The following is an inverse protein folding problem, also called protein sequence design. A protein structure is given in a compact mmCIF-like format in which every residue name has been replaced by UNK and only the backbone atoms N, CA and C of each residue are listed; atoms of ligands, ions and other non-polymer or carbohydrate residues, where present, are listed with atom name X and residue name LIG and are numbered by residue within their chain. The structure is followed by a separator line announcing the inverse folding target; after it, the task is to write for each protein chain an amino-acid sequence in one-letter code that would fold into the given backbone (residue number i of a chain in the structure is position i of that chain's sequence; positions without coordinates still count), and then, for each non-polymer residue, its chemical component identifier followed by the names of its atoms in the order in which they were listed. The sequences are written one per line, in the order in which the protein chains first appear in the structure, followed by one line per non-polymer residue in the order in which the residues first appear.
data_IF_731555872600
#
_entry.id   IF_731555872600
#
_cell.length_a   1.000
_cell.length_b   1.000
_cell.length_c   1.000
_cell.angle_alpha   90.00
_cell.angle_beta   90.00
_cell.angle_gamma   90.00
#
_symmetry.space_group_name_H-M   'P 1'
#
loop_
_entity.id
_entity.type
_entity.pdbx_description
1 polymer ?
#
# COMPACT_ATOMS: atom_id res chain seq x y z
N UNK A 1 13.67 -7.64 -19.13
CA UNK A 1 13.51 -6.92 -17.87
C UNK A 1 12.89 -5.55 -18.00
N UNK A 2 11.31 -6.36 -17.71
CA UNK A 2 10.42 -4.40 -18.04
C UNK A 2 10.11 -4.42 -16.14
N UNK A 3 11.46 -3.07 -15.98
CA UNK A 3 11.88 -2.73 -14.47
C UNK A 3 10.63 -2.15 -13.87
N UNK A 4 9.27 -2.06 -14.82
CA UNK A 4 8.06 -1.15 -14.62
C UNK A 4 6.75 -1.37 -14.21
N UNK A 5 7.21 -2.80 -13.76
CA UNK A 5 5.91 -3.36 -12.92
C UNK A 5 6.52 -4.43 -12.00
N UNK A 6 6.47 -5.18 -10.79
CA UNK A 6 6.50 -5.80 -9.94
C UNK A 6 7.03 -6.78 -10.43
N UNK A 7 8.14 -7.36 -9.97
CA UNK A 7 8.49 -8.85 -10.98
C UNK A 7 7.47 -9.80 -10.84
N UNK A 8 6.84 -10.03 -9.63
CA UNK A 8 5.71 -11.04 -9.56
C UNK A 8 4.42 -10.80 -9.70
N UNK A 9 4.19 -9.96 -10.52
CA UNK A 9 3.34 -9.48 -11.37
C UNK A 9 2.66 -9.69 -12.59
N UNK A 10 2.05 -10.41 -13.07
CA UNK A 10 2.11 -11.09 -14.44
C UNK A 10 1.76 -10.84 -15.57
N UNK A 11 0.99 -9.39 -15.25
CA UNK A 11 0.18 -8.62 -15.91
C UNK A 11 1.30 -7.53 -16.48
N UNK A 12 0.81 -6.75 -17.78
CA UNK A 12 2.33 -5.40 -17.89
C UNK A 12 1.25 -4.61 -17.23
N UNK A 13 2.74 -3.19 -17.19
CA UNK A 13 2.13 -1.58 -17.02
C UNK A 13 0.95 -1.29 -17.99
N UNK A 14 -0.44 -0.72 -16.93
CA UNK A 14 -1.07 -0.04 -17.84
C UNK A 14 -1.93 1.51 -17.78
N UNK A 15 -1.82 1.91 -18.85
CA UNK A 15 -2.19 3.39 -18.64
C UNK A 15 -3.77 3.18 -18.38
N UNK A 16 -3.84 4.26 -17.36
CA UNK A 16 -5.54 4.70 -17.31
C UNK A 16 -5.68 6.07 -18.03
N UNK A 17 -6.41 6.47 -18.92
CA UNK A 17 -6.68 7.97 -19.28
C UNK A 17 -7.78 8.74 -18.13
N UNK A 18 -8.11 8.06 -17.82
CA UNK A 18 -9.19 8.44 -16.69
C UNK A 18 -8.40 9.33 -15.99
N UNK A 19 -7.70 8.43 -15.22
CA UNK A 19 -6.60 9.26 -13.89
C UNK A 19 -5.13 9.19 -13.72
N UNK A 20 -4.72 10.05 -15.40
CA UNK A 20 -3.60 10.19 -15.95
C UNK A 20 -2.66 9.97 -15.52
N UNK A 21 -2.24 7.90 -14.73
CA UNK A 21 -1.57 7.65 -14.50
C UNK A 21 -1.23 6.04 -14.86
N UNK A 22 -0.13 5.61 -14.47
CA UNK A 22 0.61 4.05 -14.58
C UNK A 22 0.06 3.20 -13.40
N UNK A 23 -0.27 1.73 -14.14
CA UNK A 23 -0.57 0.95 -13.24
C UNK A 23 0.76 -0.01 -13.02
N UNK A 24 1.25 -0.31 -12.22
CA UNK A 24 2.54 -0.77 -12.33
C UNK A 24 2.56 -1.83 -11.08
N UNK A 25 1.54 -2.09 -10.38
CA UNK A 25 1.49 -2.70 -8.99
C UNK A 25 2.19 -2.43 -7.79
N UNK A 26 2.44 -0.85 -7.73
CA UNK A 26 3.24 -0.25 -6.79
C UNK A 26 2.47 0.76 -6.16
N UNK A 27 1.77 1.04 -5.02
CA UNK A 27 1.72 1.93 -4.52
C UNK A 27 2.66 3.46 -3.81
N UNK A 28 2.51 4.33 -4.35
CA UNK A 28 3.23 5.81 -4.05
C UNK A 28 2.57 6.31 -2.93
N UNK A 29 3.56 6.52 -1.67
CA UNK A 29 2.78 7.86 -0.88
C UNK A 29 3.44 8.39 -0.38
N UNK A 30 4.27 9.42 -1.47
CA UNK A 30 4.71 10.68 -1.41
C UNK A 30 3.89 11.95 -2.04
N UNK A 31 3.60 13.20 -1.47
CA UNK A 31 2.37 14.54 -1.51
C UNK A 31 1.22 13.92 -0.91
N UNK A 32 1.02 13.14 0.27
CA UNK A 32 0.08 12.97 0.95
C UNK A 32 0.94 13.70 2.02
N UNK A 33 -0.29 14.45 2.25
CA UNK A 33 0.00 15.60 4.16
C UNK A 33 -1.00 15.51 4.85
N UNK A 34 -1.87 14.48 4.69
CA UNK A 34 -2.95 13.72 5.84
C UNK A 34 -3.01 12.35 5.97
N UNK A 35 -3.38 11.81 7.25
CA UNK A 35 -3.62 10.40 6.86
C UNK A 35 -4.85 9.94 7.22
N UNK A 36 -5.72 9.66 6.08
CA UNK A 36 -6.77 9.12 6.66
C UNK A 36 -6.39 7.46 6.91
N UNK A 37 -7.48 7.11 8.12
CA UNK A 37 -8.09 5.74 8.38
C UNK A 37 -9.11 5.62 8.91
N UNK A 38 -9.71 4.31 9.33
CA UNK A 38 -10.63 3.95 10.05
C UNK A 38 -10.45 4.94 11.78
N UNK A 39 -9.41 5.01 12.06
CA UNK A 39 -8.75 6.07 13.18
C UNK A 39 -9.13 7.56 13.23
N UNK A 40 -9.68 8.04 11.97
CA UNK A 40 -10.02 9.27 11.98
C UNK A 40 -8.64 10.06 10.73
N UNK A 41 -8.30 11.44 11.14
CA UNK A 41 -7.49 12.04 10.21
C UNK A 41 -6.36 12.27 11.20
N UNK A 42 -5.12 12.39 10.49
CA UNK A 42 -4.28 12.21 11.49
C UNK A 42 -2.75 13.40 10.08
N UNK A 43 -1.73 14.06 11.33
CA UNK A 43 -0.62 14.97 10.24
C UNK A 43 -0.10 13.75 9.22
N UNK A 44 0.06 13.55 8.59
CA UNK A 44 0.98 12.48 7.71
C UNK A 44 2.45 13.00 7.99
N UNK A 45 2.96 12.00 7.99
CA UNK A 45 5.07 11.17 8.14
C UNK A 45 4.99 10.98 6.42
N UNK A 46 4.64 11.67 5.41
CA UNK A 46 4.69 10.98 3.76
C UNK A 46 5.70 12.06 3.29
N UNK A 47 6.23 11.70 2.43
CA UNK A 47 7.18 12.58 2.02
C UNK A 47 6.61 13.70 1.10
N UNK A 48 6.55 14.70 1.62
CA UNK A 48 5.84 15.96 0.95
C UNK A 48 7.11 16.69 -0.23
N UNK A 49 8.10 16.58 1.22
CA UNK A 49 9.28 17.43 0.72
C UNK A 49 10.58 16.13 0.81
N UNK A 50 11.31 16.25 0.33
CA UNK A 50 12.35 15.36 0.35
C UNK A 50 13.04 15.78 1.40
N UNK A 51 13.49 16.90 1.52
CA UNK A 51 14.25 17.80 2.65
C UNK A 51 13.88 18.13 3.64
N UNK A 52 12.96 17.56 3.84
CA UNK A 52 12.13 17.78 4.98
C UNK A 52 11.48 16.47 5.54
N UNK A 53 11.70 15.13 5.02
CA UNK A 53 11.51 13.34 5.37
C UNK A 53 12.48 13.06 5.64
N UNK A 54 12.03 12.18 6.99
CA UNK A 54 12.86 11.03 6.94
C UNK A 54 13.68 10.18 6.13
N UNK A 55 14.48 9.86 6.37
CA UNK A 55 14.90 8.74 5.55
C UNK A 55 14.52 7.10 5.46
N UNK A 56 13.58 7.04 6.80
CA UNK A 56 13.36 5.76 7.25
C UNK A 56 11.39 5.75 6.78
N UNK A 57 11.09 6.88 6.05
CA UNK A 57 9.43 6.89 5.88
C UNK A 57 9.50 6.46 4.05
N UNK A 58 8.60 5.57 4.20
CA UNK A 58 7.94 4.61 3.16
C UNK A 58 7.74 6.05 1.98
N UNK A 59 8.24 5.41 0.96
CA UNK A 59 8.18 6.35 -0.82
C UNK A 59 6.84 5.50 -1.38
N UNK A 60 6.94 4.37 -1.65
CA UNK A 60 6.62 3.36 -2.40
C UNK A 60 6.18 2.08 -1.73
N UNK A 61 4.98 0.97 -1.83
CA UNK A 61 4.92 -0.41 -1.52
C UNK A 61 4.75 -1.28 -2.73
N UNK A 62 5.10 -2.37 -2.69
CA UNK A 62 4.07 -3.47 -3.61
C UNK A 62 2.53 -3.06 -3.18
N UNK A 63 1.48 -3.34 -4.33
CA UNK A 63 0.42 -2.98 -3.55
C UNK A 63 -0.53 -4.31 -3.24
N UNK A 64 -0.11 -4.48 -2.17
CA UNK A 64 -0.83 -5.08 -0.79
C UNK A 64 -1.73 -4.98 -0.20
N UNK A 65 -2.95 -4.67 -0.93
CA UNK A 65 -4.32 -4.55 -0.79
C UNK A 65 -5.50 -5.07 -0.60
N UNK A 66 -6.50 -4.90 0.03
CA UNK A 66 -7.94 -5.39 -0.16
C UNK A 66 -8.81 -4.23 -0.61
N UNK A 67 -9.33 -4.88 -1.72
CA UNK A 67 -9.92 -3.96 -2.76
C UNK A 67 -11.18 -4.27 -2.65
N UNK A 68 -12.31 -3.89 -2.66
CA UNK A 68 -14.17 -3.89 -2.31
C UNK A 68 -14.41 -5.17 -1.47
N UNK A 69 -13.70 -5.49 -0.18
CA UNK A 69 -13.51 -6.98 0.62
C UNK A 69 -12.82 -8.19 -0.05
N UNK A 70 -12.24 -7.58 -1.22
CA UNK A 70 -11.60 -8.75 -1.37
C UNK A 70 -9.70 -8.81 -1.54
N UNK A 71 -8.58 -9.42 -1.46
CA UNK A 71 -7.57 -9.00 -2.01
C UNK A 71 -7.30 -9.44 -3.37
N UNK A 72 -6.89 -8.10 -3.94
CA UNK A 72 -6.77 -7.47 -5.24
C UNK A 72 -8.26 -7.38 -6.01
N UNK A 73 -9.40 -7.59 -5.40
CA UNK A 73 -10.21 -6.63 -5.99
C UNK A 73 -11.23 -8.28 -6.29
N UNK A 74 -12.69 -7.66 -6.84
CA UNK A 74 -13.74 -8.72 -7.31
C UNK A 74 -13.16 -8.37 -8.68
N UNK A 75 -13.28 -9.36 -9.33
CA UNK A 75 -12.99 -9.40 -10.81
C UNK A 75 -13.68 -9.20 -11.51
N UNK A 76 -14.33 -7.92 -12.55
CA UNK A 76 -15.01 -7.71 -13.35
C UNK A 76 -16.43 -6.30 -12.86
N UNK A 77 -15.85 -6.39 -11.48
CA UNK A 77 -16.73 -5.42 -10.51
C UNK A 77 -15.49 -4.36 -10.23
N UNK A 78 -14.38 -4.70 -9.49
CA UNK A 78 -13.41 -3.67 -9.06
C UNK A 78 -12.57 -2.93 -10.36
N UNK A 79 -11.94 -2.38 -10.43
CA UNK A 79 -10.93 -1.72 -11.17
C UNK A 79 -10.11 -2.50 -11.47
N UNK A 80 -9.83 -3.35 -12.64
CA UNK A 80 -9.12 -5.10 -13.32
C UNK A 80 -7.86 -4.45 -13.34
N UNK A 81 -7.76 -3.18 -14.04
CA UNK A 81 -6.32 -2.77 -14.65
C UNK A 81 -5.60 -2.10 -13.33
N UNK A 82 -6.73 -1.64 -12.00
CA UNK A 82 -5.50 -1.49 -11.08
C UNK A 82 -5.32 -2.35 -10.46
N UNK A 83 -6.02 -3.52 -9.84
CA UNK A 83 -6.28 -4.14 -9.02
C UNK A 83 -5.33 -5.71 -8.94
N UNK A 84 -5.49 -6.33 -10.74
CA UNK A 84 -5.48 -7.39 -10.92
C UNK A 84 -4.20 -8.01 -10.82
N UNK A 85 -4.52 -9.30 -10.29
CA UNK A 85 -3.22 -9.82 -9.77
C UNK A 85 -2.48 -9.25 -8.90
N UNK A 86 -2.58 -8.69 -8.20
CA UNK A 86 -2.22 -8.11 -6.82
C UNK A 86 -3.36 -8.91 -5.49
N UNK A 87 -2.24 -8.77 -4.48
CA UNK A 87 -1.46 -8.97 -4.04
C UNK A 87 -0.49 -10.23 -4.59
N UNK A 88 0.84 -9.96 -4.80
CA UNK A 88 1.84 -10.37 -5.46
C UNK A 88 2.49 -11.14 -4.88
N UNK A 89 2.62 -11.78 -3.69
CA UNK A 89 3.54 -12.13 -2.75
C UNK A 89 2.40 -13.15 -1.56
N UNK A 90 1.85 -13.64 -2.05
CA UNK A 90 0.78 -14.66 -1.36
C UNK A 90 1.58 -16.45 -1.55
N UNK A 91 1.46 -17.32 -0.23
CA UNK A 91 1.11 -18.49 -0.63
C UNK A 91 0.56 -19.54 -1.66
N UNK A 92 0.85 -20.68 -1.90
CA UNK A 92 -0.06 -21.18 -2.58
C UNK A 92 -1.45 -21.43 -2.38
N UNK A 93 -2.08 -21.37 -3.17
CA UNK A 93 -3.54 -21.59 -2.43
C UNK A 93 -3.75 -20.32 -1.69
N UNK A 94 -2.81 -19.63 -1.49
CA UNK A 94 -3.89 -18.17 -0.73
C UNK A 94 -3.58 -16.88 -1.11
N UNK A 95 -4.98 -16.04 -0.83
CA UNK A 95 -4.43 -14.67 -1.46
C UNK A 95 -4.34 -13.58 -0.34
N UNK A 96 -3.79 -14.10 0.81
CA UNK A 96 -3.30 -13.13 2.28
C UNK A 96 -1.66 -13.16 1.72
N UNK A 97 -1.11 -12.02 1.88
CA UNK A 97 0.31 -11.65 1.26
C UNK A 97 0.91 -12.19 2.52
N UNK A 98 2.48 -12.66 2.39
CA UNK A 98 3.22 -12.88 3.45
C UNK A 98 4.20 -11.62 3.37
N UNK A 99 4.18 -10.34 2.43
CA UNK A 99 4.61 -9.40 3.11
C UNK A 99 4.90 -8.68 1.61
N UNK A 100 5.85 -7.68 1.48
CA UNK A 100 6.01 -7.08 0.21
C UNK A 100 7.31 -6.34 0.41
N UNK A 101 8.11 -5.90 -0.84
CA UNK A 101 8.84 -5.15 -0.75
C UNK A 101 8.42 -3.46 -0.64
N UNK A 102 9.09 -2.67 0.08
CA UNK A 102 9.40 -1.22 0.34
C UNK A 102 10.00 -0.43 -0.18
N UNK A 103 10.28 0.84 -0.66
CA UNK A 103 10.95 1.72 -0.31
C UNK A 103 11.15 3.06 0.12
N UNK A 104 12.39 3.46 0.50
CA UNK A 104 12.60 4.29 1.50
C UNK A 104 12.83 5.45 1.16
N UNK A 105 12.99 6.50 1.52
CA UNK A 105 13.41 8.07 1.16
C UNK A 105 14.72 7.80 0.44
N UNK A 106 15.61 7.48 1.56
CA UNK A 106 17.22 7.48 1.12
C UNK A 106 17.16 6.13 0.25
N UNK A 107 16.54 5.79 -0.52
CA UNK A 107 16.54 4.50 -1.52
C UNK A 107 17.09 3.43 -1.52
N UNK A 108 17.12 2.78 0.15
CA UNK A 108 16.85 1.98 -0.07
C UNK A 108 15.41 0.70 -0.07
N UNK A 109 15.70 -0.31 -0.60
CA UNK A 109 14.47 -0.92 -0.57
C UNK A 109 14.82 -2.05 0.19
N UNK A 110 13.79 -2.96 0.80
CA UNK A 110 13.88 -4.18 1.83
C UNK A 110 12.18 -4.57 1.91
N UNK A 111 12.09 -6.51 1.64
CA UNK A 111 11.19 -6.46 2.32
C UNK A 111 11.15 -6.88 3.40
N UNK A 112 9.42 -6.39 3.96
CA UNK A 112 8.72 -6.23 5.09
C UNK A 112 8.18 -7.31 5.62
N UNK A 113 7.53 -7.67 6.60
CA UNK A 113 6.73 -8.99 6.72
C UNK A 113 5.36 -8.56 6.75
N UNK A 114 4.38 -9.03 6.44
CA UNK A 114 3.00 -8.33 6.29
C UNK A 114 2.52 -8.47 7.63
N UNK A 115 3.00 -8.92 8.99
CA UNK A 115 2.04 -8.50 10.29
C UNK A 115 2.81 -7.37 10.93
N UNK A 116 3.81 -6.63 10.03
CA UNK A 116 4.40 -5.60 9.96
C UNK A 116 3.77 -4.49 9.97
N UNK A 117 2.87 -4.50 8.57
CA UNK A 117 2.00 -3.30 7.92
C UNK A 117 1.11 -3.06 8.75
N UNK A 118 0.95 -1.58 8.07
CA UNK A 118 -0.43 -1.41 8.77
C UNK A 118 -1.50 -0.70 8.07
N UNK A 119 -2.52 -0.26 8.34
CA UNK A 119 -3.45 0.50 7.43
C UNK A 119 -3.37 1.93 7.87
N UNK A 120 -2.19 2.39 7.47
CA UNK A 120 -2.02 4.12 8.06
C UNK A 120 -2.48 5.05 7.04
N UNK A 121 -2.84 4.39 6.04
CA UNK A 121 -3.83 5.45 5.47
C UNK A 121 -4.57 5.21 3.87
N UNK A 122 -5.48 5.84 3.22
CA UNK A 122 -6.09 5.79 2.18
C UNK A 122 -6.89 6.86 1.57
N UNK A 123 -6.77 6.44 0.24
CA UNK A 123 -7.54 7.40 -0.45
C UNK A 123 -9.52 7.21 -0.36
N UNK A 124 -10.09 6.25 0.40
CA UNK A 124 -11.22 5.83 0.66
C UNK A 124 -11.58 5.56 1.99
N UNK A 125 -12.31 6.46 2.52
CA UNK A 125 -12.69 5.66 4.21
C UNK A 125 -13.77 4.89 4.36
N UNK A 126 -14.09 4.57 3.16
CA UNK A 126 -15.27 3.31 3.10
C UNK A 126 -15.41 2.24 3.31
N UNK A 127 -13.77 1.74 3.31
CA UNK A 127 -13.28 0.37 3.72
C UNK A 127 -13.25 -0.01 2.68
N UNK A 128 -13.70 0.57 1.44
CA UNK A 128 -13.24 -0.19 -0.09
C UNK A 128 -12.30 -0.30 -1.16
N UNK A 129 -11.21 0.47 -0.05
CA UNK A 129 -9.90 0.59 -0.38
C UNK A 129 -8.69 0.82 1.14
N UNK A 130 -8.27 -0.88 1.22
CA UNK A 130 -7.38 -1.36 2.39
C UNK A 130 -6.19 -1.48 1.97
N UNK A 131 -5.33 -0.48 1.93
CA UNK A 131 -3.80 -0.96 1.75
C UNK A 131 -2.99 -1.19 2.55
N UNK A 132 -1.93 -1.45 3.06
CA UNK A 132 -1.05 -2.41 3.97
C UNK A 132 0.25 -1.76 3.31
N UNK A 133 0.84 -1.16 4.05
CA UNK A 133 2.53 -0.66 4.25
C UNK A 133 3.41 -0.13 5.59
N UNK A 134 4.69 -0.54 5.54
CA UNK A 134 5.12 -0.51 6.80
C UNK A 134 5.58 0.88 7.18
N UNK A 135 5.52 1.63 8.06
CA UNK A 135 6.98 2.75 8.51
C UNK A 135 7.00 2.60 9.76
N UNK A 136 7.99 3.00 10.12
CA UNK A 136 9.00 3.38 11.18
C UNK A 136 8.02 4.12 12.51
N UNK A 137 8.57 5.40 12.02
CA UNK A 137 7.47 6.88 12.80
C UNK A 137 6.19 6.81 11.69
N UNK A 138 5.12 6.39 12.90
CA UNK A 138 3.38 6.93 13.00
C UNK A 138 3.47 8.62 13.77
N UNK A 139 3.65 9.19 13.92
CA UNK A 139 4.00 10.40 14.35
C UNK A 139 3.08 10.35 15.60
N UNK A 140 1.47 11.03 15.14
CA UNK A 140 0.90 11.37 16.20
C UNK A 140 -0.45 9.62 16.13
N UNK A 141 0.00 9.25 14.90
CA UNK A 141 -0.70 7.70 14.85
C UNK A 141 -0.13 6.82 15.85
N UNK A 142 1.45 6.92 16.33
CA UNK A 142 1.73 5.81 16.88
C UNK A 142 0.89 5.30 18.00
N UNK A 143 0.28 6.13 18.65
CA UNK A 143 -0.19 5.35 19.92
C UNK A 143 -1.45 4.51 19.89
N UNK A 144 -1.59 4.50 18.60
CA UNK A 144 -2.46 3.61 17.88
C UNK A 144 -2.21 2.52 16.88
N UNK A 145 -0.68 2.40 16.90
CA UNK A 145 -0.20 1.67 15.86
C UNK A 145 -0.54 -0.35 16.12
N UNK A 146 -1.30 -0.72 17.47
CA UNK A 146 -1.57 -1.89 17.63
C UNK A 146 -3.33 -1.53 17.76
N UNK A 147 -3.62 -0.75 17.07
CA UNK A 147 -5.64 -0.79 17.10
C UNK A 147 -5.91 -2.15 16.27
N UNK A 148 -6.38 -2.96 16.89
CA UNK A 148 -7.02 -3.82 15.59
C UNK A 148 -7.84 -3.56 14.51
N UNK A 149 -8.10 -2.21 13.85
CA UNK A 149 -8.27 -1.78 13.23
C UNK A 149 -7.56 -1.23 12.11
N UNK A 150 -6.77 -0.87 12.59
CA UNK A 150 -4.52 -0.90 12.15
C UNK A 150 -4.21 -2.62 11.15
N UNK A 151 -4.61 -3.49 11.95
CA UNK A 151 -3.70 -4.60 11.86
C UNK A 151 -4.11 -5.69 10.87
N UNK A 152 -3.71 -5.97 9.63
CA UNK A 152 -3.89 -6.73 8.98
C UNK A 152 -4.39 -7.96 9.14
N UNK A 153 -4.12 -8.65 10.32
CA UNK A 153 -4.97 -10.19 10.77
C UNK A 153 -6.64 -9.53 10.95
N UNK A 154 -7.14 -8.54 11.07
CA UNK A 154 -8.92 -8.31 11.25
C UNK A 154 -9.32 -7.99 9.54
N UNK A 155 -8.53 -9.09 8.37
CA UNK A 155 -9.09 -8.85 7.35
C UNK A 155 -8.81 -9.80 6.63
N UNK A 156 -10.04 -10.64 6.41
CA UNK A 156 -9.94 -12.14 5.99
C UNK A 156 -9.81 -12.53 4.40
#
# INVERSE_FOLDING_TARGET
NTVWTCPNRPSFPTYEAEFPQWVIGYTYFGGISTWHNPLGHFPSFSPVKVSQSNPDWCLASDMLMRVDGRWGGVPGVSRDTAYKDCPQHCLPGSKVPVGGNEVFIDGSARWVQFNQMRYITTWSTAGDRVGFFFQDDLGALEPQRNNKALLPSTYP
#
